data_IF_453206100683
#
_entry.id   IF_453206100683
#
_cell.length_a   1.000
_cell.length_b   1.000
_cell.length_c   1.000
_cell.angle_alpha   90.00
_cell.angle_beta   90.00
_cell.angle_gamma   90.00
#
_symmetry.space_group_name_H-M   'P 1'
#
loop_
_entity.id
_entity.type
_entity.pdbx_description
1 polymer ?
#
# COMPACT_ATOMS: atom_id res chain seq x y z
N UNK A 1 23.64 30.49 -7.78
CA UNK A 1 23.25 30.32 -6.04
C UNK A 1 22.22 29.96 -5.36
N UNK A 2 21.33 31.05 -5.88
CA UNK A 2 19.98 30.84 -5.26
C UNK A 2 18.74 30.23 -5.67
N UNK A 3 18.90 29.50 -6.59
CA UNK A 3 18.37 28.59 -7.81
C UNK A 3 18.81 27.12 -7.01
N UNK A 4 19.77 26.73 -7.04
CA UNK A 4 21.01 25.31 -5.90
C UNK A 4 20.18 25.20 -4.81
N UNK A 5 20.20 26.41 -4.25
CA UNK A 5 19.64 26.35 -2.58
C UNK A 5 18.08 25.83 -2.84
N UNK A 6 17.29 26.62 -3.77
CA UNK A 6 16.10 26.19 -3.97
C UNK A 6 15.34 24.97 -4.31
N UNK A 7 16.64 24.30 -4.97
CA UNK A 7 16.30 23.06 -5.45
C UNK A 7 16.49 22.14 -4.54
N UNK A 8 17.08 22.20 -3.33
CA UNK A 8 17.71 21.08 -2.48
C UNK A 8 16.84 21.27 -1.47
N UNK A 9 16.31 22.53 -1.13
CA UNK A 9 14.71 22.26 -0.29
C UNK A 9 14.00 22.04 -0.77
N UNK A 10 13.42 21.59 -2.08
CA UNK A 10 12.38 21.60 -2.88
C UNK A 10 12.61 20.27 -2.55
N UNK A 11 13.76 19.15 -3.14
CA UNK A 11 13.76 17.63 -2.73
C UNK A 11 13.77 17.03 -1.48
N UNK A 12 14.14 18.11 -0.46
CA UNK A 12 14.58 17.60 1.15
C UNK A 12 12.89 17.62 1.56
N UNK A 13 12.05 18.65 1.24
CA UNK A 13 10.87 18.59 1.44
C UNK A 13 9.88 17.18 0.90
N UNK A 14 9.91 17.11 -0.39
CA UNK A 14 8.92 16.04 -1.16
C UNK A 14 9.76 14.70 -0.95
N UNK A 15 10.79 14.77 -0.39
CA UNK A 15 11.42 13.63 0.58
C UNK A 15 11.48 12.89 1.89
N UNK A 16 10.76 14.06 2.81
CA UNK A 16 10.43 14.14 3.80
C UNK A 16 8.67 13.90 3.72
N UNK A 17 8.15 14.30 2.89
CA UNK A 17 6.24 13.91 2.76
C UNK A 17 6.87 12.72 2.07
N UNK A 18 7.45 12.05 1.09
CA UNK A 18 7.32 11.07 0.65
C UNK A 18 7.24 9.73 1.83
N UNK A 19 8.39 9.99 3.05
CA UNK A 19 8.60 9.52 3.99
C UNK A 19 7.69 9.26 4.80
N UNK A 20 7.07 10.22 5.29
CA UNK A 20 5.83 10.58 5.82
C UNK A 20 4.74 9.66 5.80
N UNK A 21 4.23 9.94 4.30
CA UNK A 21 3.16 8.82 3.39
C UNK A 21 3.91 6.94 3.57
N UNK A 22 5.12 7.01 3.27
CA UNK A 22 5.00 5.78 3.44
C UNK A 22 5.17 4.91 4.62
N UNK A 23 5.58 5.57 5.83
CA UNK A 23 5.11 5.22 7.13
C UNK A 23 3.56 5.00 7.81
N UNK A 24 3.20 6.37 7.20
CA UNK A 24 1.73 6.01 6.94
C UNK A 24 0.89 4.41 6.50
N UNK A 25 1.27 4.63 5.25
CA UNK A 25 0.83 3.39 4.32
C UNK A 25 1.49 2.01 5.36
N UNK A 26 2.54 2.20 5.86
CA UNK A 26 2.89 0.48 6.23
C UNK A 26 2.28 0.82 7.17
N UNK A 27 2.20 2.08 8.46
CA UNK A 27 1.82 1.63 9.91
C UNK A 27 -0.17 1.53 9.85
N UNK A 28 -0.23 2.78 9.68
CA UNK A 28 -1.72 3.07 10.69
C UNK A 28 -2.58 2.73 8.87
N UNK A 29 -1.70 2.67 7.50
CA UNK A 29 -3.03 2.60 6.61
C UNK A 29 -3.01 0.76 6.45
N UNK A 30 -2.42 0.31 7.21
CA UNK A 30 -2.64 -1.63 7.40
C UNK A 30 -3.58 -1.55 8.13
N UNK A 31 -4.29 -0.80 9.27
CA UNK A 31 -5.37 -1.13 10.08
C UNK A 31 -6.71 -0.29 9.69
N UNK A 32 -6.48 0.47 8.44
CA UNK A 32 -7.82 1.15 7.77
C UNK A 32 -8.51 -0.24 7.06
N UNK A 33 -9.97 -0.18 6.77
CA UNK A 33 -10.68 -0.96 6.35
C UNK A 33 -11.17 -0.66 4.47
N UNK A 34 -9.62 0.09 4.57
CA UNK A 34 -9.67 0.75 2.70
C UNK A 34 -8.79 0.28 2.09
N UNK A 35 -9.45 -0.62 1.12
CA UNK A 35 -7.98 -1.35 0.20
C UNK A 35 -8.35 -0.60 -1.18
N UNK A 36 -7.16 -1.26 -1.89
CA UNK A 36 -7.33 -0.73 -3.34
C UNK A 36 -8.30 -2.17 -4.09
N UNK A 37 -8.80 -0.85 -5.44
CA UNK A 37 -9.75 -2.24 -6.32
C UNK A 37 -9.17 -2.73 -6.97
N UNK A 38 -8.04 -2.42 -7.09
CA UNK A 38 -6.97 -3.30 -8.52
C UNK A 38 -5.73 -3.51 -7.55
N UNK A 39 -5.27 -4.83 -7.81
CA UNK A 39 -4.15 -5.53 -6.99
C UNK A 39 -2.76 -4.82 -7.65
N UNK A 40 -2.98 -4.88 -9.81
CA UNK A 40 -1.57 -4.09 -10.03
C UNK A 40 -1.51 -2.59 -9.54
N UNK A 41 -2.38 -2.00 -9.38
CA UNK A 41 -2.13 -0.30 -8.47
C UNK A 41 -1.92 -0.52 -7.31
N UNK A 42 -2.05 -1.64 -6.46
CA UNK A 42 -1.61 -1.80 -5.03
C UNK A 42 -0.09 -2.57 -5.20
N UNK A 43 0.03 -2.95 -5.95
CA UNK A 43 1.01 -3.90 -5.93
C UNK A 43 2.06 -3.41 -6.56
N UNK A 44 2.21 -1.86 -7.15
CA UNK A 44 2.98 -0.70 -8.28
C UNK A 44 3.38 0.03 -7.04
N UNK A 45 2.26 0.31 -5.83
CA UNK A 45 2.33 1.26 -4.87
C UNK A 45 2.91 0.79 -4.02
N UNK A 46 2.89 -0.30 -3.39
CA UNK A 46 3.51 -1.18 -2.35
C UNK A 46 5.27 -1.09 -2.56
N UNK A 47 5.43 -1.57 -4.27
CA UNK A 47 6.88 -1.56 -4.82
C UNK A 47 7.85 -0.33 -4.98
N UNK A 48 6.61 0.85 -5.22
CA UNK A 48 7.30 2.40 -5.22
C UNK A 48 7.35 2.97 -3.90
N UNK A 49 7.00 2.58 -2.71
CA UNK A 49 7.14 2.65 -1.40
C UNK A 49 7.98 1.54 -0.86
N UNK A 50 8.41 0.73 -1.47
CA UNK A 50 9.62 -0.85 -0.48
C UNK A 50 10.86 0.22 -1.32
N UNK A 51 10.93 0.52 -2.83
CA UNK A 51 11.73 0.75 -3.60
C UNK A 51 12.44 2.04 -3.26
N UNK A 52 11.33 3.23 -2.51
CA UNK A 52 12.05 4.27 -2.82
C UNK A 52 12.21 4.82 -1.40
N UNK A 53 11.74 4.10 -0.37
CA UNK A 53 11.96 4.60 0.79
C UNK A 53 13.17 5.06 1.41
N UNK A 54 14.20 3.47 1.19
CA UNK A 54 15.60 3.74 1.63
C UNK A 54 16.06 4.99 0.77
N UNK A 55 15.99 5.54 -0.69
CA UNK A 55 16.60 6.18 -1.41
C UNK A 55 15.57 7.44 -0.75
N UNK A 56 14.77 7.79 -0.30
CA UNK A 56 14.53 8.86 0.20
C UNK A 56 15.04 9.31 1.52
N UNK A 57 15.36 8.51 2.45
CA UNK A 57 16.60 8.30 3.54
C UNK A 57 17.52 9.07 3.19
N UNK A 58 18.50 8.54 2.25
CA UNK A 58 19.09 9.05 1.79
C UNK A 58 19.31 10.40 1.10
N UNK A 59 18.04 11.00 0.44
CA UNK A 59 18.11 12.18 0.37
C UNK A 59 17.83 13.25 0.97
N UNK A 60 17.50 12.80 2.30
CA UNK A 60 17.41 13.96 3.59
C UNK A 60 19.40 14.35 3.96
N UNK A 61 20.02 13.92 3.05
CA UNK A 61 21.06 14.02 3.43
C UNK A 61 21.36 15.94 2.57
N UNK A 62 20.56 16.16 1.47
CA UNK A 62 20.66 16.96 0.43
C UNK A 62 20.20 18.46 1.25
N UNK A 63 19.37 18.37 2.56
CA UNK A 63 18.83 19.11 3.80
C UNK A 63 19.60 19.12 4.71
N UNK A 64 20.18 18.20 5.54
CA UNK A 64 20.84 17.77 6.83
C UNK A 64 21.94 18.22 6.87
N UNK A 65 22.92 17.98 5.51
CA UNK A 65 24.55 18.44 5.35
C UNK A 65 24.69 19.55 5.10
N UNK A 66 25.45 20.53 6.24
CA UNK A 66 25.13 21.58 6.29
C UNK A 66 27.08 21.99 6.11
N UNK A 67 27.22 23.37 5.70
CA UNK A 67 28.59 23.44 5.78
C UNK A 67 28.89 24.42 7.20
N UNK A 68 28.28 24.78 7.62
CA UNK A 68 28.43 25.63 8.87
C UNK A 68 28.10 24.41 10.24
N UNK A 69 27.86 23.29 9.93
CA UNK A 69 28.23 21.92 11.24
C UNK A 69 29.89 21.82 10.99
N UNK A 70 30.53 21.23 12.22
CA UNK A 70 32.02 20.46 12.64
C UNK A 70 31.76 19.66 11.07
N UNK A 71 33.31 19.08 10.61
CA UNK A 71 33.53 17.64 9.84
C UNK A 71 33.05 16.51 10.44
N UNK A 72 32.85 16.61 11.90
CA UNK A 72 32.82 15.05 12.64
C UNK A 72 30.96 15.57 12.42
N UNK A 73 30.33 15.97 12.78
CA UNK A 73 28.69 16.16 12.82
C UNK A 73 28.58 15.73 11.54
N UNK A 74 28.88 16.23 10.28
CA UNK A 74 28.60 15.63 9.82
C UNK A 74 29.21 14.55 9.02
N UNK A 75 29.98 13.80 9.58
CA UNK A 75 30.11 12.98 9.31
C UNK A 75 29.11 11.84 9.81
N UNK A 76 28.69 12.37 11.36
CA UNK A 76 27.80 11.26 12.12
C UNK A 76 26.45 11.49 11.51
N UNK A 77 26.06 12.81 10.88
CA UNK A 77 24.82 12.80 9.85
C UNK A 77 24.97 11.64 8.93
N UNK A 78 26.23 11.41 8.08
CA UNK A 78 26.59 11.13 6.98
C UNK A 78 26.03 9.55 6.91
N UNK A 79 26.97 8.60 8.02
CA UNK A 79 26.88 7.41 8.83
C UNK A 79 25.45 7.45 9.47
N UNK A 80 25.19 7.93 9.94
CA UNK A 80 23.60 7.41 10.68
C UNK A 80 22.60 6.88 9.30
N UNK A 81 22.84 8.13 8.62
CA UNK A 81 21.35 8.61 7.38
C UNK A 81 21.73 7.02 6.54
N UNK A 82 23.29 6.46 6.53
CA UNK A 82 23.29 5.29 5.63
C UNK A 82 23.19 4.55 6.20
N UNK A 83 23.64 4.18 7.66
CA UNK A 83 22.96 3.12 8.22
C UNK A 83 21.60 2.71 8.54
N UNK A 84 20.94 4.09 8.51
CA UNK A 84 19.39 4.25 8.42
C UNK A 84 18.99 3.92 7.09
N UNK A 85 19.33 4.29 6.31
CA UNK A 85 18.51 3.57 4.79
C UNK A 85 19.25 2.13 4.74
N UNK A 86 20.18 1.28 5.06
CA UNK A 86 20.55 0.29 5.02
C UNK A 86 19.65 -0.49 6.09
N UNK A 87 19.67 -0.58 7.13
CA UNK A 87 18.28 -1.26 8.29
C UNK A 87 17.24 -1.06 7.73
N UNK A 88 16.67 0.17 6.98
CA UNK A 88 15.02 0.39 6.34
C UNK A 88 15.16 -1.09 5.39
N UNK A 89 16.29 -0.69 3.92
CA UNK A 89 16.29 -1.92 3.41
C UNK A 89 15.92 -3.38 3.93
N UNK A 90 16.84 -3.51 4.69
CA UNK A 90 17.16 -4.63 5.14
C UNK A 90 15.26 -5.62 5.78
N UNK A 91 14.76 -4.62 7.02
CA UNK A 91 13.68 -4.97 7.27
C UNK A 91 12.40 -4.60 6.49
N UNK A 92 12.14 -4.01 4.80
CA UNK A 92 11.18 -3.84 4.13
C UNK A 92 11.77 -5.52 2.96
N UNK A 93 12.94 -6.08 2.91
CA UNK A 93 13.23 -7.40 2.12
C UNK A 93 12.50 -8.04 3.15
N UNK A 94 13.08 -7.92 4.94
CA UNK A 94 12.55 -9.32 5.65
C UNK A 94 10.86 -9.68 5.41
N UNK A 95 10.11 -8.62 5.88
CA UNK A 95 8.69 -7.61 5.50
C UNK A 95 8.14 -8.65 4.42
N UNK A 96 9.19 -7.83 2.98
CA UNK A 96 8.24 -9.01 1.88
C UNK A 96 8.52 -10.48 1.43
N UNK A 97 9.48 -10.85 2.58
CA UNK A 97 9.47 -12.32 2.17
C UNK A 97 8.72 -12.97 3.59
N UNK A 98 8.68 -12.39 4.75
CA UNK A 98 7.60 -12.93 5.57
C UNK A 98 6.09 -12.66 5.18
N UNK A 99 5.95 -11.70 5.01
CA UNK A 99 4.19 -11.22 4.83
C UNK A 99 3.38 -11.62 3.52
N UNK A 100 4.60 -12.08 1.90
CA UNK A 100 4.06 -12.99 0.78
C UNK A 100 3.88 -11.38 0.54
N UNK A 101 3.27 -11.89 -0.82
CA UNK A 101 3.13 -10.95 -2.09
C UNK A 101 1.51 -10.92 -2.11
N UNK A 102 0.83 -11.53 -1.06
CA UNK A 102 -0.62 -12.11 -0.95
C UNK A 102 -1.16 -11.11 -0.80
N UNK A 103 -2.74 -11.41 -1.90
CA UNK A 103 -3.47 -10.31 -2.57
C UNK A 103 -5.22 -11.16 -2.13
N UNK A 104 -5.79 -10.27 -1.70
CA UNK A 104 -6.96 -10.78 -1.47
C UNK A 104 -7.74 -10.36 -3.45
N UNK A 105 -8.44 -11.23 -3.89
CA UNK A 105 -8.82 -11.22 -5.46
C UNK A 105 -10.23 -11.78 -5.28
N UNK A 106 -11.08 -11.03 -6.06
CA UNK A 106 -12.47 -12.06 -6.07
C UNK A 106 -12.49 -12.55 -7.22
N UNK A 107 -12.74 -13.98 -6.31
CA UNK A 107 -13.38 -15.04 -7.09
C UNK A 107 -14.96 -15.60 -7.95
N UNK A 108 -15.52 -14.75 -6.87
CA UNK A 108 -16.95 -14.33 -7.57
C UNK A 108 -17.87 -13.51 -6.76
N UNK A 109 -18.31 -12.91 -7.98
CA UNK A 109 -19.73 -11.97 -7.52
C UNK A 109 -20.70 -12.12 -6.88
N UNK A 110 -21.44 -12.63 -5.89
CA UNK A 110 -22.53 -13.04 -5.19
C UNK A 110 -23.83 -12.23 -5.51
N UNK A 111 -23.47 -11.31 -5.22
CA UNK A 111 -24.53 -10.12 -5.02
C UNK A 111 -24.09 -8.77 -5.70
N UNK A 112 -25.10 -7.93 -5.94
CA UNK A 112 -24.86 -6.15 -6.43
C UNK A 112 -26.41 -5.73 -5.87
N UNK A 113 -26.12 -4.59 -5.09
CA UNK A 113 -26.82 -4.29 -4.15
C UNK A 113 -28.02 -3.18 -5.96
N UNK A 114 -29.15 -2.74 -5.50
CA UNK A 114 -30.19 -2.59 -6.22
C UNK A 114 -30.18 -1.08 -6.46
N UNK A 115 -29.72 -0.21 -5.48
CA UNK A 115 -29.57 1.00 -5.43
C UNK A 115 -28.18 1.09 -6.31
N UNK A 116 -27.28 0.74 -5.71
CA UNK A 116 -26.10 1.44 -6.32
C UNK A 116 -25.32 -0.05 -6.87
N UNK A 117 -25.41 -0.29 -8.15
CA UNK A 117 -24.74 -1.50 -8.76
C UNK A 117 -23.11 -1.96 -8.88
N UNK A 118 -22.81 -0.59 -8.19
CA UNK A 118 -21.16 -0.99 -7.72
C UNK A 118 -20.88 -1.09 -6.64
N UNK A 119 -21.93 -1.40 -5.30
CA UNK A 119 -22.02 -1.75 -4.13
C UNK A 119 -22.07 -3.96 -4.63
N UNK A 120 -21.16 -4.81 -4.02
CA UNK A 120 -21.15 -5.63 -4.23
C UNK A 120 -20.56 -7.06 -3.04
N UNK A 121 -20.97 -7.98 -3.26
CA UNK A 121 -20.61 -8.79 -2.04
C UNK A 121 -20.21 -10.22 -3.15
N UNK A 122 -18.81 -9.98 -2.47
CA UNK A 122 -17.81 -10.85 -2.98
C UNK A 122 -17.27 -11.98 -2.17
N UNK A 123 -16.98 -12.99 -3.23
CA UNK A 123 -15.84 -13.93 -2.33
C UNK A 123 -14.49 -13.73 -2.84
N UNK A 124 -13.89 -14.11 -1.83
CA UNK A 124 -12.03 -13.62 -2.39
C UNK A 124 -11.74 -14.78 -1.92
N UNK A 125 -10.74 -14.79 -2.73
CA UNK A 125 -9.51 -15.67 -2.39
C UNK A 125 -8.30 -15.14 -2.02
N UNK A 126 -7.37 -15.61 -1.16
CA UNK A 126 -6.12 -14.75 -0.65
C UNK A 126 -5.21 -15.66 -1.82
N UNK A 127 -4.78 -14.77 -2.83
CA UNK A 127 -3.71 -15.75 -3.37
C UNK A 127 -2.31 -15.09 -3.41
N UNK A 128 -1.68 -15.87 -2.98
CA UNK A 128 0.02 -16.02 -2.23
C UNK A 128 0.94 -15.58 -3.67
N UNK A 129 0.79 -16.17 -4.67
CA UNK A 129 1.49 -15.86 -5.87
C UNK A 129 1.50 -17.66 -6.12
N UNK A 130 2.93 -17.72 -6.42
CA UNK A 130 3.74 -19.03 -7.11
C UNK A 130 2.96 -20.05 -5.38
N UNK A 131 3.07 -19.48 -4.50
CA UNK A 131 2.07 -20.26 -3.05
C UNK A 131 1.31 -21.09 -3.26
N UNK A 132 0.59 -20.30 -4.55
CA UNK A 132 -0.87 -20.81 -4.49
C UNK A 132 -1.95 -20.50 -3.77
N UNK A 133 -2.95 -20.67 -3.42
CA UNK A 133 -4.12 -19.91 -2.47
C UNK A 133 -4.28 -20.20 -1.35
N UNK A 134 -4.10 -19.42 -0.27
CA UNK A 134 -4.35 -19.29 1.03
C UNK A 134 -5.88 -19.38 2.09
N UNK A 135 -6.76 -18.87 1.63
CA UNK A 135 -7.47 -18.82 2.48
C UNK A 135 -9.11 -18.05 1.63
N UNK A 136 -9.91 -17.97 2.09
CA UNK A 136 -11.35 -17.85 1.71
C UNK A 136 -12.01 -16.95 2.53
N UNK A 137 -12.78 -15.89 2.03
CA UNK A 137 -13.68 -14.71 2.43
C UNK A 137 -14.81 -14.31 2.23
N UNK A 138 -16.18 -13.77 2.37
CA UNK A 138 -17.14 -13.24 1.87
C UNK A 138 -17.32 -12.00 2.22
N UNK A 139 -16.96 -10.74 1.40
CA UNK A 139 -17.18 -9.63 1.91
C UNK A 139 -17.73 -8.44 1.14
N UNK A 140 -18.05 -7.45 1.20
CA UNK A 140 -18.87 -6.63 0.83
C UNK A 140 -17.79 -5.20 0.31
N UNK A 141 -18.34 -5.18 -0.64
CA UNK A 141 -16.76 -4.07 -0.77
C UNK A 141 -18.02 -2.93 -1.32
N UNK A 142 -18.26 -1.30 -1.43
CA UNK A 142 -17.95 -0.33 -1.42
C UNK A 142 -17.10 0.81 -2.00
N UNK A 143 -17.05 1.14 -3.29
CA UNK A 143 -16.52 2.12 -3.63
C UNK A 143 -16.38 3.62 -2.90
N UNK A 144 -14.79 3.37 -2.55
CA UNK A 144 -14.49 4.87 -1.60
C UNK A 144 -14.71 6.00 -2.98
N UNK A 145 -13.18 5.76 -3.85
CA UNK A 145 -12.60 6.26 -4.57
C UNK A 145 -12.55 5.95 -6.40
N UNK A 146 -11.90 6.36 -7.11
CA UNK A 146 -11.64 5.56 -8.19
C UNK A 146 -10.45 4.63 -7.75
N UNK A 147 -9.55 4.55 -6.62
CA UNK A 147 -8.31 3.40 -7.23
C UNK A 147 -8.70 3.01 -5.38
N UNK A 148 -10.11 3.00 -4.67
CA UNK A 148 -9.99 2.51 -3.90
C UNK A 148 -11.62 2.30 -2.86
N UNK A 149 -11.50 0.70 -2.36
CA UNK A 149 -13.04 0.54 -1.57
C UNK A 149 -12.88 0.23 -0.47
N UNK A 150 -14.30 -0.03 0.36
CA UNK A 150 -13.62 -0.37 1.55
C UNK A 150 -14.16 -1.73 1.98
N UNK A 151 -14.21 -2.44 2.48
CA UNK A 151 -14.24 -4.12 3.05
C UNK A 151 -14.47 -4.06 3.96
N UNK A 152 -15.81 -4.88 3.84
CA UNK A 152 -16.75 -4.86 4.99
C UNK A 152 -17.05 -6.41 5.11
N UNK A 153 -16.56 -7.29 6.75
CA UNK A 153 -16.86 -9.09 6.75
C UNK A 153 -18.54 -8.59 6.57
N UNK A 154 -18.82 -10.20 5.52
CA UNK A 154 -20.29 -10.28 5.57
C UNK A 154 -20.39 -11.69 5.91
N UNK A 155 -21.56 -12.03 6.56
CA UNK A 155 -22.38 -13.41 7.05
C UNK A 155 -23.74 -12.86 5.53
N UNK A 156 -23.51 -13.89 4.38
CA UNK A 156 -24.45 -13.84 3.51
C UNK A 156 -25.73 -14.70 4.14
N UNK A 157 -25.74 -15.48 5.06
CA UNK A 157 -27.07 -16.12 5.99
C UNK A 157 -28.10 -14.31 6.52
N UNK A 158 -27.38 -13.52 6.95
CA UNK A 158 -27.90 -12.50 7.46
C UNK A 158 -28.20 -11.37 7.08
N UNK A 159 -28.25 -11.50 5.47
CA UNK A 159 -28.26 -10.01 4.20
C UNK A 159 -29.46 -10.03 3.97
N UNK A 160 -30.07 -8.62 4.05
CA UNK A 160 -31.80 -8.87 3.73
C UNK A 160 -31.77 -9.05 2.10
N UNK A 161 -32.50 -9.72 2.04
CA UNK A 161 -32.60 -10.35 0.38
C UNK A 161 -33.17 -9.34 -0.38
N UNK A 162 -33.74 -8.15 0.04
CA UNK A 162 -34.75 -7.27 -0.51
C UNK A 162 -33.98 -6.29 -1.46
N UNK A 163 -32.51 -5.90 -0.59
CA UNK A 163 -31.92 -5.00 -1.20
C UNK A 163 -31.05 -5.60 -2.36
N UNK A 164 -30.29 -6.74 -2.59
CA UNK A 164 -29.72 -7.49 -2.79
C UNK A 164 -30.07 -8.32 -4.66
N UNK A 165 -29.56 -7.84 -5.28
CA UNK A 165 -29.83 -9.38 -6.67
C UNK A 165 -28.28 -10.16 -6.69
N UNK A 166 -28.77 -11.69 -6.48
CA UNK A 166 -28.26 -12.65 -6.96
C UNK A 166 -27.73 -12.68 -8.04
N UNK A 167 -26.34 -12.71 -8.61
CA UNK A 167 -25.77 -12.85 -10.33
C UNK A 167 -24.95 -13.64 -10.18
N UNK A 168 -23.72 -14.19 -9.39
CA UNK A 168 -23.02 -15.24 -9.46
C UNK A 168 -22.31 -15.15 -10.32
N UNK A 169 -21.50 -13.75 -10.68
CA UNK A 169 -20.63 -13.56 -12.18
C UNK A 169 -19.97 -13.99 -11.95
N UNK A 170 -18.55 -14.32 -12.26
CA UNK A 170 -17.31 -14.39 -12.44
C UNK A 170 -16.58 -13.19 -11.48
N UNK A 171 -15.36 -13.29 -11.07
CA UNK A 171 -14.37 -12.05 -10.38
C UNK A 171 -13.42 -11.85 -10.78
N UNK A 172 -12.31 -11.48 -10.53
CA UNK A 172 -11.09 -10.95 -11.31
C UNK A 172 -10.06 -12.34 -11.80
N UNK A 173 -10.36 -13.45 -11.08
CA UNK A 173 -9.79 -14.84 -11.52
C UNK A 173 -10.67 -15.25 -12.81
N UNK A 174 -9.57 -15.26 -13.69
CA UNK A 174 -10.43 -16.02 -14.75
C UNK A 174 -9.75 -17.40 -15.12
N UNK A 175 -10.56 -18.54 -15.41
CA UNK A 175 -9.56 -19.70 -16.13
C UNK A 175 -9.32 -20.21 -17.00
N UNK A 176 -8.51 -20.00 -17.67
CA UNK A 176 -8.08 -20.23 -19.25
C UNK A 176 -9.07 -21.39 -19.80
#
# INVERSE_FOLDING_TARGET
MKQIKSLRLTIFWLTIIFIIVALFALTIGQSLPVYFKNYKTQSNFYYLIFTGLPFAILLTLFGTLKREHSKYKNWVIGTLTVLSAGFCFYILMFTMFTIGFGAWTNETILYRNKDDKNITINQQIFDVGALGYGGRRTVKLKPLFVIFQTVEYIDITKIDKAKWTYVNEEGDIHFP
#
